data_IF_935791536121
#
_entry.id   IF_935791536121
#
_cell.length_a   1.000
_cell.length_b   1.000
_cell.length_c   1.000
_cell.angle_alpha   90.00
_cell.angle_beta   90.00
_cell.angle_gamma   90.00
#
_symmetry.space_group_name_H-M   'P 1'
#
loop_
_entity.id
_entity.type
_entity.pdbx_description
1 polymer ?
#
# COMPACT_ATOMS: atom_id res chain seq x y z
N UNK A 1 -12.25 -35.46 -34.06
CA UNK A 1 -12.36 -34.53 -35.17
C UNK A 1 -10.69 -34.03 -35.17
N UNK A 2 -9.58 -33.69 -35.18
CA UNK A 2 -8.28 -32.92 -35.31
C UNK A 2 -8.38 -31.83 -36.25
N UNK A 3 -8.12 -31.22 -35.13
CA UNK A 3 -7.73 -29.55 -36.45
C UNK A 3 -6.86 -28.65 -35.45
N UNK A 4 -5.55 -29.14 -36.03
CA UNK A 4 -4.01 -28.59 -35.54
C UNK A 4 -3.76 -27.80 -36.70
N UNK A 5 -3.42 -26.18 -36.51
CA UNK A 5 -3.10 -25.14 -37.42
C UNK A 5 -1.70 -24.21 -37.02
N UNK A 6 -0.74 -24.46 -37.67
CA UNK A 6 0.65 -23.87 -37.22
C UNK A 6 0.46 -22.39 -37.92
N UNK A 7 0.80 -21.22 -37.19
CA UNK A 7 1.06 -19.95 -37.55
C UNK A 7 2.61 -19.91 -37.36
N UNK A 8 3.09 -20.39 -38.21
CA UNK A 8 4.68 -19.54 -38.43
C UNK A 8 4.37 -17.74 -38.60
N UNK A 9 4.70 -16.78 -37.58
CA UNK A 9 5.47 -15.78 -37.90
C UNK A 9 6.93 -15.50 -38.08
N UNK A 10 7.66 -15.01 -38.83
CA UNK A 10 8.37 -14.13 -39.32
C UNK A 10 9.22 -13.28 -38.66
N UNK A 11 10.63 -13.29 -38.27
CA UNK A 11 11.41 -11.79 -37.68
C UNK A 11 11.60 -10.67 -38.77
N UNK A 12 11.27 -9.89 -37.58
CA UNK A 12 12.33 -8.60 -37.93
C UNK A 12 13.15 -8.17 -37.73
N UNK A 13 14.42 -8.42 -37.60
CA UNK A 13 15.17 -8.24 -37.14
C UNK A 13 16.00 -6.31 -37.46
N UNK A 14 16.00 -5.14 -36.94
CA UNK A 14 16.03 -3.93 -37.38
C UNK A 14 17.45 -3.92 -36.67
N UNK A 15 18.49 -3.58 -37.59
CA UNK A 15 19.68 -2.95 -37.06
C UNK A 15 19.48 -1.30 -36.19
N UNK A 16 20.00 -1.01 -34.77
CA UNK A 16 20.07 0.17 -34.38
C UNK A 16 21.41 0.58 -34.97
N UNK A 17 21.31 1.54 -35.62
CA UNK A 17 22.77 2.49 -35.73
C UNK A 17 22.62 3.62 -34.77
N UNK A 18 23.99 3.08 -34.25
CA UNK A 18 24.11 4.18 -33.18
C UNK A 18 24.86 4.80 -33.71
N UNK A 19 24.52 6.28 -33.57
CA UNK A 19 24.78 7.77 -33.89
C UNK A 19 25.87 7.73 -32.42
N UNK A 20 27.43 7.88 -32.53
CA UNK A 20 28.23 8.73 -31.74
C UNK A 20 27.98 10.35 -31.76
N UNK A 21 27.15 10.81 -30.83
CA UNK A 21 27.67 12.47 -31.13
C UNK A 21 29.13 12.49 -30.19
N UNK A 22 29.61 13.71 -30.76
CA UNK A 22 31.24 14.04 -30.34
C UNK A 22 30.57 15.00 -29.48
N UNK A 23 31.29 14.63 -28.12
CA UNK A 23 30.91 15.49 -26.88
C UNK A 23 32.15 16.75 -26.84
N UNK A 24 31.05 18.21 -26.49
CA UNK A 24 32.27 19.33 -26.54
C UNK A 24 33.33 18.99 -25.40
N UNK A 25 34.42 19.79 -25.87
CA UNK A 25 35.33 20.01 -24.58
C UNK A 25 34.66 21.10 -23.56
N UNK A 26 34.64 21.09 -21.92
CA UNK A 26 33.70 21.35 -20.92
C UNK A 26 34.76 22.97 -20.53
N UNK A 27 33.72 23.55 -20.88
CA UNK A 27 33.76 24.98 -20.00
C UNK A 27 33.92 24.70 -18.19
N UNK A 28 35.05 24.84 -17.42
CA UNK A 28 34.59 24.80 -16.25
C UNK A 28 34.03 26.00 -15.70
N UNK A 29 32.70 26.81 -15.51
CA UNK A 29 32.00 27.29 -14.71
C UNK A 29 31.95 27.34 -13.57
N UNK A 30 33.00 27.89 -13.08
CA UNK A 30 32.93 27.81 -10.82
C UNK A 30 31.24 28.14 -11.02
N UNK A 31 30.42 26.76 -10.36
CA UNK A 31 28.96 26.33 -9.74
C UNK A 31 29.20 27.43 -8.78
N UNK A 32 28.18 28.83 -8.94
CA UNK A 32 28.09 29.51 -7.50
C UNK A 32 27.41 28.62 -6.20
N UNK A 33 27.85 28.60 -5.28
CA UNK A 33 27.08 27.82 -4.53
C UNK A 33 25.94 27.86 -4.02
N UNK A 34 24.79 27.11 -3.98
CA UNK A 34 23.55 27.16 -4.13
C UNK A 34 23.47 28.10 -3.05
N UNK A 35 22.73 29.16 -3.03
CA UNK A 35 23.06 30.15 -1.49
C UNK A 35 21.17 29.41 -1.20
N UNK A 36 21.47 28.94 -0.27
CA UNK A 36 19.64 28.22 0.53
C UNK A 36 19.20 29.91 0.77
N UNK A 37 17.66 29.65 -0.10
CA UNK A 37 17.17 30.84 0.31
C UNK A 37 16.04 30.70 1.15
N UNK A 38 17.25 32.02 2.67
CA UNK A 38 15.92 31.99 3.40
C UNK A 38 14.49 32.31 3.22
N UNK A 39 13.97 31.31 3.24
CA UNK A 39 12.32 31.15 3.69
C UNK A 39 11.68 30.04 2.74
N UNK A 40 12.26 28.98 3.18
CA UNK A 40 11.70 27.60 2.93
C UNK A 40 11.03 27.43 4.42
N UNK A 41 9.66 27.78 5.00
CA UNK A 41 8.54 27.01 5.87
C UNK A 41 8.92 26.12 5.81
N UNK A 42 9.18 25.52 6.99
CA UNK A 42 9.50 24.19 7.61
C UNK A 42 7.29 23.87 6.71
N UNK A 43 7.74 22.84 6.16
CA UNK A 43 5.91 21.99 5.75
C UNK A 43 5.62 21.77 7.14
N UNK A 44 3.99 21.79 7.09
CA UNK A 44 3.67 20.95 8.19
C UNK A 44 3.94 19.58 8.27
N UNK A 45 4.77 19.34 9.57
CA UNK A 45 5.69 17.91 9.83
C UNK A 45 4.15 16.46 9.80
N UNK A 46 4.54 15.95 8.93
CA UNK A 46 3.75 14.51 8.65
C UNK A 46 3.17 14.29 10.14
N UNK A 47 2.34 14.28 10.48
CA UNK A 47 2.06 13.61 12.27
C UNK A 47 2.00 12.09 11.88
N UNK A 48 2.31 11.74 12.63
CA UNK A 48 3.00 10.33 13.07
C UNK A 48 1.54 9.64 13.56
N UNK A 49 1.49 8.54 12.52
CA UNK A 49 0.05 7.81 12.72
C UNK A 49 0.08 6.75 14.46
N UNK A 50 -0.83 6.82 14.92
CA UNK A 50 -0.71 6.29 16.32
C UNK A 50 -0.83 4.92 16.46
N UNK A 51 -0.91 3.70 15.73
CA UNK A 51 -0.44 2.40 15.37
C UNK A 51 -0.25 2.19 13.81
N UNK A 52 0.65 0.84 14.47
CA UNK A 52 1.21 0.52 12.36
C UNK A 52 0.89 -1.13 12.71
N UNK A 53 0.37 -1.83 12.46
CA UNK A 53 0.10 -3.45 11.81
C UNK A 53 0.91 -3.76 10.88
N UNK A 54 1.21 -4.59 11.18
CA UNK A 54 1.72 -5.70 9.45
C UNK A 54 1.36 -7.17 9.88
N UNK A 55 0.40 -7.75 9.22
CA UNK A 55 0.18 -8.83 8.84
C UNK A 55 0.60 -9.51 7.95
N UNK A 56 1.30 -10.81 8.36
CA UNK A 56 1.81 -11.62 7.42
C UNK A 56 0.80 -12.53 6.78
N UNK A 57 1.36 -12.33 5.50
CA UNK A 57 0.08 -13.63 4.66
C UNK A 57 0.49 -13.56 3.22
N UNK A 58 -0.53 -13.64 2.38
CA UNK A 58 -0.35 -13.91 1.00
C UNK A 58 -1.30 -12.60 0.73
N UNK A 59 -1.77 -12.13 -0.72
CA UNK A 59 -2.70 -10.89 -1.13
C UNK A 59 -2.91 -11.48 -2.65
N UNK A 60 -3.97 -11.01 -3.04
CA UNK A 60 -4.10 -11.22 -4.52
C UNK A 60 -5.23 -9.56 -4.36
N UNK A 61 -4.67 -8.88 -5.97
CA UNK A 61 -4.92 -7.75 -6.09
C UNK A 61 -5.57 -7.91 -7.91
N UNK A 62 -7.01 -7.28 -7.82
CA UNK A 62 -7.45 -7.22 -9.62
C UNK A 62 -7.84 -5.61 -9.68
N UNK A 63 -7.65 -4.97 -10.77
CA UNK A 63 -8.63 -3.85 -11.12
C UNK A 63 -8.79 -3.69 -12.32
N UNK A 64 -10.38 -3.30 -12.32
CA UNK A 64 -10.99 -3.55 -13.56
C UNK A 64 -11.28 -4.95 -14.03
N UNK A 65 -11.15 -6.13 -12.74
CA UNK A 65 -10.95 -7.32 -13.34
C UNK A 65 -9.53 -8.22 -13.57
N UNK A 66 -8.47 -6.80 -13.88
CA UNK A 66 -7.44 -7.49 -13.93
C UNK A 66 -6.43 -7.98 -13.10
N UNK A 67 -6.24 -9.37 -12.92
CA UNK A 67 -5.42 -9.54 -11.98
C UNK A 67 -3.79 -8.54 -11.67
N UNK A 68 -3.50 -8.21 -10.46
CA UNK A 68 -2.52 -7.27 -10.66
C UNK A 68 -1.36 -7.84 -9.57
N UNK A 69 0.12 -7.76 -9.76
CA UNK A 69 0.86 -8.32 -8.23
C UNK A 69 0.78 -8.05 -7.20
N UNK A 70 1.02 -8.95 -6.53
CA UNK A 70 0.55 -8.49 -4.69
C UNK A 70 2.06 -9.37 -3.99
N UNK A 71 2.69 -8.99 -3.40
CA UNK A 71 4.18 -9.51 -2.98
C UNK A 71 4.01 -9.61 -1.17
N UNK A 72 3.29 -8.65 -0.56
CA UNK A 72 3.72 -8.43 0.94
C UNK A 72 2.39 -9.20 1.54
N UNK A 73 2.20 -9.24 2.49
CA UNK A 73 1.70 -9.06 3.74
C UNK A 73 0.76 -7.73 3.96
N UNK A 74 -0.14 -7.90 4.46
CA UNK A 74 -1.21 -6.58 5.11
C UNK A 74 -0.70 -5.07 5.71
N UNK A 75 -0.50 -4.28 5.73
CA UNK A 75 -0.23 -2.97 6.55
C UNK A 75 -1.69 -2.73 6.78
N UNK A 76 -1.82 -2.37 8.02
CA UNK A 76 -2.50 -1.54 8.71
C UNK A 76 -2.15 -0.25 9.53
N UNK A 77 -2.86 0.94 9.42
CA UNK A 77 -2.61 2.64 9.86
C UNK A 77 -3.36 2.94 10.37
N UNK A 78 -3.72 2.84 12.08
CA UNK A 78 -4.25 3.74 12.41
C UNK A 78 -4.01 5.22 12.46
N UNK A 79 -4.49 6.52 12.02
CA UNK A 79 -3.86 7.73 11.96
C UNK A 79 -4.55 8.52 13.29
N UNK A 80 -4.16 9.66 13.47
CA UNK A 80 -4.31 10.18 15.27
C UNK A 80 -5.88 11.30 14.77
N UNK A 81 -6.09 11.29 13.37
CA UNK A 81 -7.22 11.79 12.71
C UNK A 81 -8.64 10.70 13.01
N UNK A 82 -8.54 9.31 12.76
CA UNK A 82 -8.95 8.57 13.11
C UNK A 82 -9.24 7.67 11.62
N UNK A 83 -8.71 8.23 11.10
CA UNK A 83 -8.42 7.43 9.54
C UNK A 83 -7.30 6.42 9.49
N UNK A 84 -8.49 5.63 8.47
CA UNK A 84 -7.91 4.26 9.06
C UNK A 84 -7.12 3.89 7.39
N UNK A 85 -5.73 3.01 7.52
CA UNK A 85 -5.34 2.59 5.73
C UNK A 85 -4.91 1.36 6.07
N UNK A 86 -5.56 0.58 4.75
CA UNK A 86 -4.99 -1.03 4.97
C UNK A 86 -4.44 -0.57 3.55
N UNK A 87 -2.81 -1.42 3.35
CA UNK A 87 -2.52 -1.28 2.24
C UNK A 87 -1.69 -2.44 2.05
N UNK A 88 -1.40 -2.78 0.82
CA UNK A 88 -0.38 -3.97 0.19
C UNK A 88 0.53 -3.37 -0.54
N UNK A 89 1.82 -4.39 -0.73
CA UNK A 89 2.71 -3.71 -2.06
C UNK A 89 2.19 -4.51 -3.14
N UNK A 90 2.08 -4.00 -4.41
CA UNK A 90 1.35 -4.56 -5.76
C UNK A 90 2.96 -5.05 -6.26
N UNK A 91 4.28 -4.21 -6.33
CA UNK A 91 5.60 -4.68 -6.53
C UNK A 91 6.54 -3.74 -5.51
N UNK A 92 7.45 -4.03 -5.94
CA UNK A 92 8.73 -3.67 -5.34
C UNK A 92 8.66 -1.78 -5.23
N UNK A 93 8.14 -1.15 -5.76
CA UNK A 93 8.24 0.36 -6.21
C UNK A 93 6.95 0.72 -5.85
N UNK A 94 6.17 -0.41 -5.89
CA UNK A 94 4.11 -0.07 -6.16
C UNK A 94 3.60 -0.53 -4.35
N UNK A 95 2.79 0.16 -4.43
CA UNK A 95 1.85 -0.03 -2.73
C UNK A 95 0.68 0.62 -3.30
N UNK A 96 -0.90 -0.17 -2.87
CA UNK A 96 -2.22 0.23 -2.74
C UNK A 96 -2.76 0.44 -1.90
N UNK A 97 -3.24 1.32 -0.83
CA UNK A 97 -3.90 1.60 0.17
C UNK A 97 -5.37 1.86 0.05
N UNK A 98 -5.76 1.48 0.97
CA UNK A 98 -7.52 1.85 0.78
C UNK A 98 -7.68 2.71 2.44
N UNK A 99 -8.56 3.32 2.19
CA UNK A 99 -8.50 4.77 3.22
C UNK A 99 -10.21 4.42 3.32
N UNK A 100 -9.89 4.73 5.00
CA UNK A 100 -12.03 4.71 5.31
C UNK A 100 -11.64 5.69 6.87
N UNK A 101 -12.50 6.41 6.90
CA UNK A 101 -12.85 7.24 8.26
C UNK A 101 -13.72 6.85 8.81
N UNK A 102 -14.95 6.03 8.77
CA UNK A 102 -15.73 5.57 9.15
C UNK A 102 -15.71 3.53 9.62
N UNK A 103 -15.82 3.08 10.70
CA UNK A 103 -15.71 1.79 10.74
C UNK A 103 -16.68 1.03 11.52
N UNK A 104 -16.98 -0.18 12.12
CA UNK A 104 -17.75 -0.50 12.60
C UNK A 104 -17.02 -2.42 13.01
N UNK A 105 -17.20 -2.66 14.28
CA UNK A 105 -16.88 -3.70 15.06
C UNK A 105 -18.09 -4.26 16.05
N UNK A 106 -18.46 -5.07 15.12
CA UNK A 106 -19.90 -6.03 15.45
C UNK A 106 -19.92 -6.89 16.47
N UNK A 107 -18.47 -7.52 16.29
CA UNK A 107 -18.21 -8.36 17.13
C UNK A 107 -16.63 -8.44 17.16
N UNK A 108 -15.45 -8.61 18.06
CA UNK A 108 -14.14 -8.41 18.44
C UNK A 108 -13.56 -9.37 16.99
N UNK A 109 -13.87 -10.30 16.68
CA UNK A 109 -13.38 -10.86 15.99
C UNK A 109 -13.58 -10.38 13.98
N UNK A 110 -14.47 -9.65 13.89
CA UNK A 110 -15.06 -9.05 12.75
C UNK A 110 -15.51 -7.36 12.05
N UNK A 111 -14.35 -6.79 11.64
CA UNK A 111 -14.21 -5.67 11.52
C UNK A 111 -14.61 -5.43 10.24
N UNK A 112 -15.59 -4.25 9.61
CA UNK A 112 -16.21 -3.13 8.72
C UNK A 112 -15.38 -1.95 8.65
N UNK A 113 -14.85 -1.49 7.70
CA UNK A 113 -14.13 -0.13 7.03
C UNK A 113 -15.09 0.66 5.72
N UNK A 114 -15.60 1.29 6.08
CA UNK A 114 -16.50 1.92 4.84
C UNK A 114 -15.23 3.18 4.09
N UNK A 115 -14.71 2.76 2.77
CA UNK A 115 -13.77 3.46 2.06
C UNK A 115 -14.19 4.34 1.49
N UNK A 116 -13.83 5.65 1.60
CA UNK A 116 -13.68 6.51 1.10
C UNK A 116 -12.53 7.33 0.22
N UNK A 117 -11.52 6.77 0.20
CA UNK A 117 -10.45 6.96 -0.41
C UNK A 117 -9.28 5.80 -0.72
N UNK A 118 -8.72 5.98 -2.47
CA UNK A 118 -7.84 4.55 -2.34
C UNK A 118 -6.53 5.74 -3.04
N UNK A 119 -5.51 5.04 -2.28
CA UNK A 119 -3.58 5.94 -2.33
C UNK A 119 -3.13 4.63 -3.29
N UNK A 120 -2.36 5.52 -4.18
CA UNK A 120 -1.07 4.46 -5.09
C UNK A 120 0.13 5.19 -4.68
N UNK A 121 0.79 4.51 -3.90
CA UNK A 121 2.19 5.04 -4.02
C UNK A 121 3.23 4.14 -5.70
N UNK A 122 3.67 5.07 -6.81
CA UNK A 122 4.46 4.12 -7.80
C UNK A 122 5.55 4.81 -7.54
N UNK A 123 7.08 4.62 -7.42
CA UNK A 123 8.75 5.07 -7.31
C UNK A 123 8.40 6.44 -6.22
N UNK A 124 7.69 6.06 -5.35
CA UNK A 124 7.85 7.78 -4.30
C UNK A 124 6.71 8.41 -4.49
N UNK A 125 6.06 8.23 -6.12
CA UNK A 125 5.24 9.46 -6.22
C UNK A 125 4.06 8.63 -5.27
N UNK A 126 2.82 9.10 -4.76
CA UNK A 126 1.78 9.20 -3.94
C UNK A 126 0.79 9.99 -5.04
N UNK A 127 -0.49 9.33 -5.29
CA UNK A 127 -1.89 9.66 -6.12
C UNK A 127 -2.72 9.08 -4.96
N UNK A 128 -3.42 9.78 -4.88
CA UNK A 128 -4.87 9.34 -4.05
C UNK A 128 -6.37 9.74 -4.86
N UNK A 129 -7.35 8.99 -4.91
CA UNK A 129 -8.65 9.44 -5.59
C UNK A 129 -9.71 9.25 -4.90
N UNK A 130 -11.27 9.59 -4.82
CA UNK A 130 -12.15 9.12 -4.39
C UNK A 130 -12.74 7.90 -4.53
N UNK A 131 -12.96 6.72 -3.88
CA UNK A 131 -13.49 5.85 -4.14
C UNK A 131 -15.05 5.67 -3.12
N UNK A 132 -15.77 4.32 -3.67
CA UNK A 132 -16.58 3.93 -2.54
C UNK A 132 -16.60 2.73 -2.58
N UNK A 133 -16.84 2.00 -1.15
CA UNK A 133 -16.87 0.71 -0.76
C UNK A 133 -16.54 0.06 0.45
N UNK A 134 -16.36 -0.98 0.96
CA UNK A 134 -16.07 -1.43 1.93
C UNK A 134 -14.32 -2.39 2.00
N UNK A 135 -13.87 -2.43 3.44
CA UNK A 135 -13.09 -3.82 3.50
C UNK A 135 -13.42 -4.52 4.44
N UNK A 136 -13.76 -5.92 4.64
CA UNK A 136 -14.16 -6.68 5.81
C UNK A 136 -12.95 -6.94 6.20
N UNK A 137 -12.22 -7.20 7.33
CA UNK A 137 -11.39 -8.16 8.26
C UNK A 137 -11.64 -8.94 9.15
N UNK A 138 -11.12 -10.09 9.50
CA UNK A 138 -11.25 -11.25 10.26
C UNK A 138 -9.88 -11.44 11.00
N UNK A 139 -9.85 -11.40 12.57
CA UNK A 139 -8.90 -11.59 12.83
C UNK A 139 -9.60 -12.54 14.13
N UNK A 140 -8.85 -13.23 15.11
CA UNK A 140 -8.71 -13.61 16.85
C UNK A 140 -9.52 -12.62 17.53
N UNK A 141 -9.87 -12.68 18.30
CA UNK A 141 -10.89 -11.79 19.17
C UNK A 141 -10.17 -11.27 20.48
N UNK A 142 -9.05 -11.41 20.21
CA UNK A 142 -7.74 -10.88 20.76
C UNK A 142 -6.56 -9.70 19.82
N UNK A 143 -7.26 -9.65 18.20
CA UNK A 143 -6.22 -8.92 17.62
C UNK A 143 -5.17 -9.66 17.31
N UNK A 144 -4.64 -10.15 18.08
CA UNK A 144 -2.96 -10.73 17.71
C UNK A 144 -3.07 -11.89 16.23
N UNK A 145 -3.73 -12.40 15.81
CA UNK A 145 -3.63 -12.96 14.40
C UNK A 145 -4.83 -12.48 13.41
N UNK A 146 -3.99 -12.24 12.13
CA UNK A 146 -5.32 -11.29 10.84
C UNK A 146 -5.70 -12.91 10.54
N UNK A 147 -7.01 -13.28 9.83
CA UNK A 147 -6.68 -14.19 8.88
C UNK A 147 -7.37 -13.72 7.56
N UNK A 148 -8.22 -12.55 7.71
CA UNK A 148 -8.71 -12.20 6.06
C UNK A 148 -9.20 -11.27 5.56
N UNK A 149 -8.79 -10.09 4.98
CA UNK A 149 -9.10 -9.07 4.71
C UNK A 149 -9.54 -8.95 3.01
N UNK A 150 -10.87 -8.53 2.87
CA UNK A 150 -11.30 -8.39 1.74
C UNK A 150 -11.89 -6.75 1.56
N UNK A 151 -11.02 -5.94 0.55
CA UNK A 151 -11.51 -4.89 0.19
C UNK A 151 -11.86 -5.02 -1.27
N UNK A 152 -13.39 -4.24 -1.65
CA UNK A 152 -13.46 -3.38 -2.56
C UNK A 152 -13.98 -2.24 -3.02
N UNK A 153 -13.40 -1.46 -3.85
CA UNK A 153 -13.12 -0.26 -3.82
C UNK A 153 -13.57 -0.05 -5.20
N UNK A 154 -14.64 0.86 -5.51
CA UNK A 154 -15.23 1.41 -6.94
C UNK A 154 -15.09 3.20 -6.92
N UNK A 155 -14.41 3.63 -8.39
CA UNK A 155 -14.22 5.16 -8.29
C UNK A 155 -14.88 5.47 -8.89
N UNK A 156 -14.66 6.45 -9.45
CA UNK A 156 -15.93 8.07 -9.85
C UNK A 156 -16.23 7.53 -11.53
N UNK A 157 -14.85 6.66 -11.65
CA UNK A 157 -15.56 6.28 -13.03
C UNK A 157 -15.81 4.86 -13.24
N UNK A 158 -16.11 4.02 -12.35
CA UNK A 158 -17.17 2.77 -11.74
C UNK A 158 -15.93 1.46 -12.34
N UNK A 159 -14.40 2.00 -11.97
CA UNK A 159 -13.28 1.34 -12.31
C UNK A 159 -13.58 0.55 -10.76
N UNK A 160 -13.51 -1.02 -11.16
CA UNK A 160 -13.36 -1.88 -9.32
C UNK A 160 -11.98 -1.80 -8.80
N UNK A 161 -11.21 -1.73 -7.57
CA UNK A 161 -10.53 -2.61 -7.23
C UNK A 161 -11.06 -3.18 -5.97
N UNK A 162 -10.20 -4.51 -6.33
CA UNK A 162 -10.41 -5.60 -5.16
C UNK A 162 -9.08 -6.12 -4.50
N UNK A 163 -9.07 -5.92 -3.31
CA UNK A 163 -7.89 -6.56 -2.77
C UNK A 163 -8.05 -7.91 -1.53
N UNK A 164 -7.94 -9.32 -1.77
CA UNK A 164 -7.93 -9.88 -0.98
C UNK A 164 -6.77 -10.55 0.16
N UNK A 165 -7.04 -10.34 1.24
CA UNK A 165 -5.66 -11.19 1.98
C UNK A 165 -5.99 -12.35 2.75
N UNK A 166 -4.89 -13.14 2.81
CA UNK A 166 -4.85 -14.08 3.53
C UNK A 166 -3.93 -13.99 4.65
N UNK A 167 -4.22 -14.10 5.49
CA UNK A 167 -2.68 -14.11 7.01
C UNK A 167 -2.29 -15.83 6.81
N UNK A 168 -0.71 -16.02 7.42
CA UNK A 168 -0.61 -17.26 7.47
C UNK A 168 -0.91 -17.94 8.42
N UNK A 169 -1.39 -17.12 9.73
CA UNK A 169 -1.63 -17.88 11.00
C UNK A 169 -1.01 -17.62 12.15
N UNK A 170 0.15 -16.33 11.22
CA UNK A 170 1.21 -15.56 12.16
C UNK A 170 1.03 -14.57 13.43
N UNK A 171 1.65 -14.16 14.73
CA UNK A 171 1.32 -13.48 14.92
C UNK A 171 1.46 -11.72 14.25
N UNK A 172 0.32 -11.12 14.44
CA UNK A 172 1.39 -9.35 14.00
C UNK A 172 2.27 -9.04 14.38
N UNK A 173 3.11 -7.48 13.76
CA UNK A 173 3.82 -7.15 14.46
C UNK A 173 3.11 -5.89 15.12
N UNK A 174 2.91 -5.25 15.92
CA UNK A 174 2.84 -4.45 16.60
C UNK A 174 3.76 -2.80 16.31
N UNK A 175 3.54 -1.35 16.13
CA UNK A 175 4.16 -0.43 16.34
C UNK A 175 3.23 0.66 16.86
N UNK A 176 4.29 1.42 17.59
CA UNK A 176 3.23 2.79 18.38
C UNK A 176 4.16 4.27 18.02
N UNK A 177 4.54 4.80 17.03
CA UNK A 177 5.34 5.75 16.77
C UNK A 177 5.32 6.74 17.72
N UNK A 178 5.82 7.33 18.07
CA UNK A 178 5.78 8.64 19.11
C UNK A 178 5.41 8.42 20.58
N UNK A 179 5.50 7.21 21.06
CA UNK A 179 6.15 6.67 22.48
C UNK A 179 7.08 6.79 22.69
N UNK A 180 8.01 7.76 22.85
CA UNK A 180 9.55 7.53 23.44
C UNK A 180 9.62 6.56 24.59
N UNK A 181 10.02 6.09 24.65
CA UNK A 181 10.31 4.76 25.20
C UNK A 181 9.99 2.86 25.08
N UNK A 182 9.38 2.24 23.77
CA UNK A 182 9.12 1.59 23.76
C UNK A 182 9.94 0.54 23.59
N UNK A 183 11.17 0.19 23.82
CA UNK A 183 11.63 -1.18 23.35
C UNK A 183 10.29 -2.16 22.91
N UNK A 184 11.07 -2.79 21.89
CA UNK A 184 10.08 -3.86 20.99
C UNK A 184 9.56 -4.81 22.09
N UNK A 185 8.26 -4.19 21.78
CA UNK A 185 7.54 -4.55 23.26
C UNK A 185 7.07 -6.12 22.69
N UNK A 186 7.61 -7.32 23.72
CA UNK A 186 6.38 -8.34 24.18
C UNK A 186 5.02 -8.03 24.41
N UNK A 187 4.08 -8.30 23.19
CA UNK A 187 3.37 -8.39 23.36
C UNK A 187 2.34 -7.55 24.45
N UNK A 188 2.00 -6.89 24.91
CA UNK A 188 1.37 -5.99 26.07
C UNK A 188 -0.24 -7.24 25.97
N UNK A 189 -0.10 -7.60 27.40
CA UNK A 189 -1.33 -8.68 27.82
C UNK A 189 -2.52 -7.53 27.47
N UNK A 190 -3.63 -8.43 26.67
CA UNK A 190 -4.39 -7.40 26.21
C UNK A 190 -5.75 -7.67 27.59
N UNK A 191 -6.16 -6.27 28.29
CA UNK A 191 -7.18 -6.63 29.15
C UNK A 191 -8.22 -7.59 28.81
N UNK A 192 -8.69 -8.16 29.63
CA UNK A 192 -9.66 -8.89 29.86
C UNK A 192 -11.18 -7.91 29.75
N UNK A 193 -12.13 -8.45 29.01
CA UNK A 193 -13.46 -7.97 29.25
C UNK A 193 -13.52 -7.85 30.84
N UNK A 194 -14.25 -6.39 31.13
CA UNK A 194 -15.27 -6.49 32.10
C UNK A 194 -16.50 -7.15 31.84
N UNK A 195 -17.01 -8.18 32.06
CA UNK A 195 -17.85 -9.10 31.94
C UNK A 195 -19.67 -8.29 32.81
#
# INVERSE_FOLDING_TARGET
MRSTLPVLLAGLVLPLAALAQPTPPGTSHAVPAPGVAPGTRPGPVAELPRLVIGAPGRCELSTGGQAQPCSSGLIYVHHRDGAVLISVQSTPTSTIGFQGNSDTQPVREEYTLELNRMHTSVDGRTAAKTVRGTCQISMTADGRTWHRATCRATDGNGMVTVMNFTGDGRQVTVARPGEEGGQGGKPAPVPAPKG
#
